data_IF_598249894879
#
_entry.id   IF_598249894879
#
_cell.length_a   1.000
_cell.length_b   1.000
_cell.length_c   1.000
_cell.angle_alpha   90.00
_cell.angle_beta   90.00
_cell.angle_gamma   90.00
#
_symmetry.space_group_name_H-M   'P 1'
#
loop_
_entity.id
_entity.type
_entity.pdbx_description
1 polymer ?
#
# COMPACT_ATOMS: atom_id res chain seq x y z
N UNK A 1 -9.63 -9.21 48.70
CA UNK A 1 -7.50 -9.80 48.54
C UNK A 1 -7.79 -10.54 47.52
N UNK A 2 -7.94 -11.30 46.42
CA UNK A 2 -6.35 -10.73 45.83
C UNK A 2 -7.43 -11.22 44.39
N UNK A 3 -6.88 -10.21 43.49
CA UNK A 3 -7.01 -10.29 42.07
C UNK A 3 -6.05 -11.35 41.56
N UNK A 4 -6.25 -11.80 40.34
CA UNK A 4 -5.32 -12.70 39.36
C UNK A 4 -5.67 -12.57 38.24
N UNK A 5 -5.28 -11.40 37.68
CA UNK A 5 -5.41 -10.75 36.26
C UNK A 5 -4.57 -12.21 35.44
N UNK A 6 -5.15 -12.68 34.71
CA UNK A 6 -4.86 -13.05 33.34
C UNK A 6 -5.07 -12.08 31.80
N UNK A 7 -3.50 -11.57 31.66
CA UNK A 7 -4.20 -10.61 30.32
C UNK A 7 -3.94 -11.72 28.73
N UNK A 8 -5.24 -11.90 28.38
CA UNK A 8 -5.20 -12.04 27.59
C UNK A 8 -4.80 -11.12 26.37
N UNK A 9 -3.61 -11.73 25.48
CA UNK A 9 -3.08 -10.74 24.34
C UNK A 9 -4.05 -11.05 23.55
N UNK A 10 -5.13 -10.35 23.04
CA UNK A 10 -6.02 -10.76 21.51
C UNK A 10 -5.20 -9.94 20.19
N UNK A 11 -4.22 -11.24 20.04
CA UNK A 11 -3.70 -10.92 18.68
C UNK A 11 -5.13 -10.90 17.70
N UNK A 12 -5.56 -9.65 17.52
CA UNK A 12 -6.30 -8.79 16.32
C UNK A 12 -5.62 -9.61 14.84
N UNK A 13 -6.28 -10.85 14.64
CA UNK A 13 -6.11 -11.66 13.14
C UNK A 13 -6.57 -10.10 12.25
N UNK A 14 -5.72 -9.28 11.77
CA UNK A 14 -5.84 -8.57 9.83
C UNK A 14 -6.30 -9.54 9.58
N UNK A 15 -7.66 -9.72 8.93
CA UNK A 15 -8.35 -10.14 7.68
C UNK A 15 -9.21 -9.58 7.68
N UNK A 16 -9.12 -8.86 6.91
CA UNK A 16 -9.86 -8.00 6.06
C UNK A 16 -9.67 -7.11 4.57
N UNK A 17 -8.40 -7.73 3.69
CA UNK A 17 -8.50 -7.55 2.56
C UNK A 17 -8.18 -8.32 1.28
N UNK A 18 -8.94 -9.72 1.91
CA UNK A 18 -9.77 -10.52 1.06
C UNK A 18 -11.27 -10.24 0.72
N UNK A 19 -10.98 -9.06 0.33
CA UNK A 19 -12.55 -8.58 -0.86
C UNK A 19 -11.59 -9.15 -2.32
N UNK A 20 -12.40 -9.66 -3.03
CA UNK A 20 -11.90 -9.72 -4.69
C UNK A 20 -12.10 -7.96 -5.18
N UNK A 21 -10.92 -7.81 -5.69
CA UNK A 21 -11.27 -6.08 -6.56
C UNK A 21 -12.39 -6.70 -7.62
N UNK A 22 -13.30 -6.75 -6.75
CA UNK A 22 -14.67 -5.99 -7.77
C UNK A 22 -14.22 -4.66 -8.17
N UNK A 23 -13.67 -4.63 -8.58
CA UNK A 23 -13.97 -3.01 -9.83
C UNK A 23 -15.26 -2.57 -9.30
N UNK A 24 -15.21 -1.57 -8.47
CA UNK A 24 -16.72 -0.84 -8.21
C UNK A 24 -16.94 -0.05 -9.28
N UNK A 25 -18.11 -0.63 -10.10
CA UNK A 25 -18.46 -0.06 -11.04
C UNK A 25 -18.86 1.52 -10.73
N UNK A 26 -18.41 2.54 -11.20
CA UNK A 26 -18.16 4.05 -11.11
C UNK A 26 -19.92 4.21 -11.54
N UNK A 27 -20.78 4.87 -10.67
CA UNK A 27 -22.20 5.36 -10.73
C UNK A 27 -22.19 6.90 -10.54
N UNK A 28 -22.54 7.32 -11.36
CA UNK A 28 -22.72 9.21 -11.41
C UNK A 28 -24.60 9.44 -10.88
N UNK A 29 -24.81 9.98 -10.58
CA UNK A 29 -26.44 10.91 -10.55
C UNK A 29 -26.83 11.70 -11.53
N UNK A 30 -27.53 11.74 -12.38
CA UNK A 30 -28.30 12.90 -13.13
C UNK A 30 -27.96 14.00 -12.52
N UNK A 31 -27.71 15.13 -12.96
CA UNK A 31 -27.59 16.42 -12.33
C UNK A 31 -29.16 17.01 -11.88
N UNK A 32 -29.92 16.62 -12.37
CA UNK A 32 -31.71 16.61 -11.49
C UNK A 32 -31.87 15.81 -10.07
N UNK A 33 -30.91 14.29 -10.10
CA UNK A 33 -30.88 13.48 -8.97
C UNK A 33 -29.46 14.56 -8.01
N UNK A 34 -28.76 14.88 -8.48
CA UNK A 34 -27.93 15.91 -7.48
C UNK A 34 -28.77 16.64 -7.09
N UNK A 35 -29.62 18.18 -7.43
CA UNK A 35 -29.79 19.09 -7.76
C UNK A 35 -31.29 18.97 -6.49
N UNK A 36 -31.89 17.57 -6.33
CA UNK A 36 -32.86 16.86 -5.18
C UNK A 36 -32.56 16.57 -4.08
N UNK A 37 -30.94 16.21 -4.03
CA UNK A 37 -30.52 15.92 -2.66
C UNK A 37 -31.01 16.94 -1.87
N UNK A 38 -30.97 16.30 -0.78
CA UNK A 38 -31.09 17.22 0.69
C UNK A 38 -29.84 17.64 1.34
N UNK A 39 -29.40 17.92 2.25
CA UNK A 39 -28.18 17.72 2.89
C UNK A 39 -28.15 16.57 3.39
N UNK A 40 -27.11 15.52 3.27
CA UNK A 40 -27.13 14.30 3.74
C UNK A 40 -26.58 14.07 4.24
N UNK A 41 -26.82 13.35 5.62
CA UNK A 41 -25.83 12.83 6.56
C UNK A 41 -24.39 12.14 6.07
N UNK A 42 -23.57 12.75 6.76
CA UNK A 42 -21.99 12.27 6.23
C UNK A 42 -22.02 11.08 7.29
N UNK A 43 -21.59 9.75 7.36
CA UNK A 43 -21.24 8.62 7.76
C UNK A 43 -19.89 8.28 7.21
N UNK A 44 -18.58 8.41 8.06
CA UNK A 44 -17.01 8.21 7.62
C UNK A 44 -17.01 6.50 8.22
N UNK A 45 -16.12 5.94 7.21
CA UNK A 45 -16.00 4.45 7.98
C UNK A 45 -14.83 4.41 8.21
N UNK A 46 -13.82 4.29 8.86
CA UNK A 46 -12.53 3.66 9.06
C UNK A 46 -12.09 2.52 9.98
N UNK A 47 -12.43 1.38 9.51
CA UNK A 47 -12.13 0.05 9.98
C UNK A 47 -10.84 -0.04 9.95
N UNK A 48 -9.59 0.49 10.50
CA UNK A 48 -8.40 0.44 10.36
C UNK A 48 -7.97 1.26 12.01
N UNK A 49 -6.66 0.03 12.42
CA UNK A 49 -6.38 0.49 14.12
C UNK A 49 -5.21 0.65 13.60
N UNK A 50 -4.16 0.53 12.45
CA UNK A 50 -3.24 0.80 12.38
C UNK A 50 -2.89 0.92 10.53
N UNK A 51 -2.02 1.93 10.50
CA UNK A 51 -1.12 1.86 9.02
C UNK A 51 -0.49 0.71 8.42
N UNK A 52 -1.19 -0.03 7.26
CA UNK A 52 -1.05 -0.50 6.38
C UNK A 52 -0.05 -0.31 5.10
N UNK A 53 0.76 -1.89 4.96
CA UNK A 53 1.36 -1.48 3.84
C UNK A 53 0.69 -2.61 2.63
N UNK A 54 0.45 -1.99 1.63
CA UNK A 54 0.15 -2.10 0.30
C UNK A 54 1.09 -3.42 -0.50
N UNK A 55 0.54 -4.77 -0.15
CA UNK A 55 1.18 -5.69 -1.37
C UNK A 55 1.10 -5.67 -2.67
N UNK A 56 2.27 -6.12 -3.11
CA UNK A 56 1.91 -6.19 -4.74
C UNK A 56 0.59 -6.28 -5.42
N UNK A 57 -0.11 -7.40 -5.08
CA UNK A 57 -1.49 -8.10 -5.08
C UNK A 57 -2.42 -7.27 -4.66
N UNK A 58 -2.33 -6.70 -3.87
CA UNK A 58 -3.69 -5.60 -3.19
C UNK A 58 -3.64 -4.34 -3.59
N UNK A 59 -2.60 -3.95 -4.00
CA UNK A 59 -2.50 -2.72 -4.66
C UNK A 59 -3.43 -2.21 -5.57
N UNK A 60 -4.17 -1.06 -4.66
CA UNK A 60 -5.56 -0.23 -5.69
C UNK A 60 -4.44 0.49 -6.70
N UNK A 61 -4.78 -0.43 -8.12
CA UNK A 61 -4.10 -0.73 -9.15
C UNK A 61 -4.25 0.43 -9.80
N UNK A 62 -2.91 1.64 -9.35
CA UNK A 62 -3.36 3.31 -10.09
C UNK A 62 -2.00 3.21 -11.28
N UNK A 63 -1.69 2.37 -11.81
CA UNK A 63 -0.43 2.45 -12.43
C UNK A 63 1.04 2.34 -11.67
N UNK A 64 1.21 1.19 -10.79
CA UNK A 64 2.68 1.49 -10.42
C UNK A 64 3.81 0.84 -10.74
N UNK A 65 4.46 1.76 -12.11
CA UNK A 65 5.45 1.15 -12.65
C UNK A 65 6.56 1.14 -11.36
N UNK A 66 7.56 0.61 -11.60
CA UNK A 66 8.52 0.36 -10.15
C UNK A 66 9.56 1.24 -10.93
N UNK A 67 9.89 2.10 -9.96
CA UNK A 67 11.00 3.30 -10.08
C UNK A 67 11.84 2.55 -10.68
N UNK A 68 12.94 3.10 -11.76
CA UNK A 68 13.91 2.83 -12.37
C UNK A 68 15.27 2.00 -12.22
N UNK A 69 15.33 1.47 -10.93
CA UNK A 69 15.82 0.30 -9.71
C UNK A 69 15.10 -0.84 -9.41
N UNK A 70 13.59 -0.88 -9.27
CA UNK A 70 13.07 -1.99 -8.24
C UNK A 70 13.07 -3.50 -9.40
N UNK A 71 13.65 -3.94 -8.96
CA UNK A 71 13.63 -5.40 -9.44
C UNK A 71 12.07 -5.86 -8.68
N UNK A 72 11.18 -5.62 -9.63
CA UNK A 72 10.29 -6.63 -9.24
C UNK A 72 10.59 -8.02 -8.63
N UNK A 73 10.40 -8.78 -7.42
CA UNK A 73 10.87 -10.20 -7.28
C UNK A 73 9.42 -11.22 -7.71
N UNK A 74 9.69 -11.12 -9.56
CA UNK A 74 8.98 -12.27 -10.00
C UNK A 74 9.48 -13.21 -10.28
N UNK A 75 11.03 -13.49 -8.97
CA UNK A 75 11.36 -15.08 -9.07
C UNK A 75 10.27 -16.28 -9.72
N UNK A 76 9.42 -15.86 -10.41
CA UNK A 76 8.95 -17.36 -11.20
C UNK A 76 7.55 -17.42 -12.06
N UNK A 77 8.01 -17.61 -12.90
CA UNK A 77 6.94 -17.84 -14.02
C UNK A 77 5.87 -16.11 -15.14
N UNK A 78 6.56 -15.44 -15.78
CA UNK A 78 5.76 -15.36 -16.70
C UNK A 78 5.11 -13.86 -16.69
N UNK A 79 5.35 -12.96 -16.87
CA UNK A 79 5.44 -11.34 -17.02
C UNK A 79 4.03 -11.44 -18.21
N UNK A 80 2.89 -10.79 -17.81
CA UNK A 80 1.93 -9.91 -18.26
C UNK A 80 0.83 -9.35 -17.74
N UNK A 81 0.06 -7.99 -17.80
CA UNK A 81 -0.45 -7.82 -16.91
C UNK A 81 -1.37 -8.98 -16.66
N UNK A 82 -2.44 -9.22 -15.91
CA UNK A 82 -3.31 -9.48 -15.57
C UNK A 82 -3.49 -11.12 -15.01
N UNK A 83 -3.78 -11.24 -14.10
CA UNK A 83 -4.55 -12.72 -13.49
C UNK A 83 -3.61 -14.09 -13.42
N UNK A 84 -4.12 -14.45 -12.21
CA UNK A 84 -4.27 -15.98 -11.23
C UNK A 84 -3.26 -17.15 -11.88
N UNK A 85 -1.94 -16.91 -11.41
CA UNK A 85 -1.48 -18.10 -10.87
C UNK A 85 -0.51 -16.84 -9.40
N UNK A 86 -1.45 -16.86 -8.58
CA UNK A 86 -0.59 -16.47 -7.39
C UNK A 86 0.13 -18.12 -6.73
N UNK A 87 1.50 -17.93 -6.93
CA UNK A 87 2.36 -18.97 -5.44
C UNK A 87 1.66 -18.35 -4.57
N UNK A 88 1.15 -19.52 -3.09
CA UNK A 88 0.72 -18.89 -1.95
C UNK A 88 2.20 -18.20 -1.07
N UNK A 89 3.43 -18.93 -1.54
CA UNK A 89 4.83 -18.58 -1.02
C UNK A 89 5.06 -17.10 -1.35
N UNK A 90 5.05 -16.50 -2.85
CA UNK A 90 5.15 -15.17 -3.13
C UNK A 90 4.28 -14.29 -2.24
N UNK A 91 3.21 -14.81 -2.15
CA UNK A 91 2.27 -14.00 -1.59
C UNK A 91 2.54 -13.50 -0.62
N UNK A 92 3.02 -14.47 0.36
CA UNK A 92 3.56 -14.96 1.86
C UNK A 92 4.61 -13.94 2.48
N UNK A 93 5.59 -14.47 1.05
CA UNK A 93 6.84 -13.21 1.11
C UNK A 93 6.92 -11.46 0.79
N UNK A 94 5.84 -11.22 0.03
CA UNK A 94 5.34 -9.99 -0.23
C UNK A 94 4.42 -9.49 1.03
N UNK A 95 3.75 -10.16 1.32
CA UNK A 95 3.31 -9.81 3.23
C UNK A 95 4.34 -9.21 3.94
N UNK A 96 5.22 -10.55 4.17
CA UNK A 96 6.35 -10.61 5.06
C UNK A 96 7.29 -8.93 4.81
N UNK A 97 7.35 -8.94 3.59
CA UNK A 97 8.42 -7.63 3.24
C UNK A 97 7.53 -6.23 3.77
N UNK A 98 6.31 -6.55 3.28
CA UNK A 98 5.13 -5.00 3.49
C UNK A 98 5.01 -5.06 5.32
N UNK A 99 4.85 -6.22 5.86
CA UNK A 99 4.61 -6.16 7.45
C UNK A 99 6.11 -5.32 7.62
N UNK A 100 7.20 -6.17 7.63
CA UNK A 100 8.31 -5.46 8.29
C UNK A 100 8.67 -4.52 7.72
N UNK A 101 8.50 -3.75 6.74
CA UNK A 101 8.94 -2.57 6.63
C UNK A 101 7.71 -1.46 6.95
N UNK A 102 6.72 -1.43 7.53
CA UNK A 102 5.29 -0.82 8.16
C UNK A 102 5.75 -0.47 9.46
N UNK A 103 6.75 -1.75 10.25
CA UNK A 103 6.40 -1.40 11.72
C UNK A 103 7.09 -0.41 12.34
N UNK A 104 8.63 0.60 11.73
CA UNK A 104 9.04 1.33 11.90
C UNK A 104 8.29 2.46 11.87
N UNK A 105 7.00 2.45 10.76
CA UNK A 105 6.26 3.76 10.77
C UNK A 105 4.88 3.00 11.51
N UNK A 106 4.84 2.08 12.33
CA UNK A 106 3.82 2.04 13.50
C UNK A 106 4.27 2.79 14.71
N UNK A 107 5.39 2.44 14.78
CA UNK A 107 5.82 3.18 15.81
C UNK A 107 6.08 4.31 16.28
N UNK A 108 6.65 4.99 14.62
CA UNK A 108 6.18 6.63 14.81
C UNK A 108 5.10 6.89 14.68
N UNK A 109 4.21 6.57 14.59
CA UNK A 109 2.82 6.78 14.63
C UNK A 109 1.91 6.63 15.86
N UNK A 110 3.01 5.98 17.13
CA UNK A 110 2.35 6.07 18.19
C UNK A 110 1.95 7.13 19.04
N UNK A 111 0.52 6.32 19.62
CA UNK A 111 -0.19 8.15 20.47
C UNK A 111 -0.79 8.88 19.36
N UNK A 112 -0.55 8.66 17.79
CA UNK A 112 -1.47 9.89 16.81
C UNK A 112 -2.34 9.10 16.38
N UNK A 113 -3.42 9.75 16.70
CA UNK A 113 -4.88 8.85 16.10
C UNK A 113 -5.41 9.66 15.48
N UNK A 114 -4.29 8.44 13.96
CA UNK A 114 -4.82 8.60 12.40
C UNK A 114 -6.38 8.79 11.92
N UNK A 115 -7.24 7.88 12.64
CA UNK A 115 -8.62 7.50 12.24
C UNK A 115 -9.02 9.01 12.27
N UNK A 116 -8.93 10.15 13.76
CA UNK A 116 -9.70 11.11 14.42
C UNK A 116 -9.05 11.95 13.13
N UNK A 117 -8.27 12.50 12.69
CA UNK A 117 -7.33 13.24 12.14
C UNK A 117 -7.58 13.50 10.36
N UNK A 118 -7.71 12.21 10.13
CA UNK A 118 -8.53 12.03 8.42
C UNK A 118 -9.98 12.10 8.70
N UNK A 119 -10.41 12.03 9.64
CA UNK A 119 -12.06 12.03 9.73
C UNK A 119 -12.16 13.45 10.06
N UNK A 120 -11.39 14.52 10.76
CA UNK A 120 -11.62 15.52 11.12
C UNK A 120 -11.06 16.89 9.81
N UNK A 121 -10.18 16.07 9.11
CA UNK A 121 -9.75 17.15 8.05
C UNK A 121 -11.14 16.83 6.77
N UNK A 122 -11.41 15.65 6.84
CA UNK A 122 -12.26 15.79 5.87
C UNK A 122 -14.48 16.08 6.32
N UNK A 123 -14.08 15.90 7.64
CA UNK A 123 -15.13 17.09 7.68
C UNK A 123 -15.24 18.36 7.83
N UNK A 124 -13.80 18.75 7.63
CA UNK A 124 -13.44 20.24 7.88
C UNK A 124 -13.88 20.77 6.55
N UNK A 125 -13.48 19.92 5.19
CA UNK A 125 -13.61 19.97 4.41
C UNK A 125 -14.91 20.04 3.73
N UNK A 126 -15.87 18.94 3.92
CA UNK A 126 -17.39 18.59 3.53
C UNK A 126 -18.55 19.66 3.92
N UNK A 127 -18.02 20.41 5.46
CA UNK A 127 -18.66 21.44 5.87
C UNK A 127 -18.47 22.56 5.42
N UNK A 128 -17.27 22.68 4.45
CA UNK A 128 -17.22 24.06 3.11
C UNK A 128 -18.45 23.96 2.12
N UNK A 129 -19.55 22.60 2.23
CA UNK A 129 -20.51 22.40 1.37
C UNK A 129 -21.66 22.00 2.16
N UNK A 130 -22.39 23.38 2.99
CA UNK A 130 -23.57 22.97 3.47
C UNK A 130 -24.76 22.84 2.64
N UNK A 131 -24.88 22.77 1.47
CA UNK A 131 -26.05 22.35 0.25
C UNK A 131 -26.01 21.24 -0.26
N UNK A 132 -24.72 20.22 0.02
CA UNK A 132 -25.21 18.70 -0.06
C UNK A 132 -24.83 17.85 0.92
N UNK A 133 -24.13 18.51 2.26
CA UNK A 133 -23.61 17.73 3.38
C UNK A 133 -24.24 17.75 4.30
N UNK A 134 -24.83 17.66 5.42
CA UNK A 134 -25.17 17.80 6.52
C UNK A 134 -24.27 17.20 7.33
N UNK A 135 -24.77 16.55 8.83
CA UNK A 135 -24.37 16.08 10.10
C UNK A 135 -23.32 14.92 9.26
N UNK A 136 -22.22 15.14 10.41
CA UNK A 136 -20.83 14.13 10.20
C UNK A 136 -20.83 13.40 11.34
N UNK A 137 -20.56 12.13 11.01
CA UNK A 137 -20.34 11.26 11.87
C UNK A 137 -19.04 9.98 11.62
N UNK A 138 -18.38 9.86 12.64
CA UNK A 138 -17.25 8.85 12.11
C UNK A 138 -17.90 7.11 12.78
N UNK A 139 -17.82 6.37 12.41
CA UNK A 139 -17.85 4.98 12.50
C UNK A 139 -16.78 3.86 12.63
N UNK A 140 -16.45 2.98 13.33
CA UNK A 140 -15.31 1.96 13.06
C UNK A 140 -16.64 0.75 12.20
N UNK A 141 -17.65 0.80 12.06
CA UNK A 141 -18.37 -0.38 11.54
C UNK A 141 -19.37 0.40 10.43
N UNK A 142 -19.37 -0.50 9.50
CA UNK A 142 -20.24 -0.02 8.31
C UNK A 142 -21.44 -0.09 8.52
N UNK A 143 -22.49 0.76 8.80
CA UNK A 143 -24.11 0.69 9.03
C UNK A 143 -24.94 -0.15 8.16
N UNK A 144 -25.64 -0.52 9.13
CA UNK A 144 -26.67 -1.88 8.28
C UNK A 144 -28.08 -0.93 7.80
N UNK A 145 -28.63 0.11 8.63
CA UNK A 145 -29.14 0.76 8.15
C UNK A 145 -29.59 1.66 6.38
N UNK A 146 -30.92 0.97 5.71
CA UNK A 146 -30.78 1.67 4.51
C UNK A 146 -31.27 3.22 4.66
N UNK A 147 -30.76 4.00 5.71
CA UNK A 147 -31.30 5.21 5.72
C UNK A 147 -30.20 6.24 4.68
N UNK A 148 -31.06 7.39 3.93
CA UNK A 148 -30.04 7.91 3.11
C UNK A 148 -29.22 8.80 3.77
N UNK A 149 -28.39 8.98 3.36
CA UNK A 149 -26.65 9.58 3.42
C UNK A 149 -25.53 9.29 2.49
N UNK A 150 -24.40 9.95 2.59
CA UNK A 150 -23.29 10.01 1.98
C UNK A 150 -22.37 8.67 3.14
N UNK A 151 -22.08 7.49 2.50
CA UNK A 151 -20.84 6.68 2.90
C UNK A 151 -19.78 6.96 2.48
N UNK A 152 -18.90 7.03 3.27
CA UNK A 152 -17.11 7.37 2.64
C UNK A 152 -16.76 6.26 3.95
N UNK A 153 -16.04 5.53 2.79
CA UNK A 153 -15.20 4.10 3.45
C UNK A 153 -13.90 4.55 3.08
N UNK A 154 -12.96 4.64 4.15
CA UNK A 154 -11.55 5.19 4.02
C UNK A 154 -10.48 4.19 4.32
N UNK A 155 -9.50 3.89 3.78
CA UNK A 155 -8.44 3.10 3.99
C UNK A 155 -7.36 3.63 3.51
N UNK A 156 -5.64 3.66 4.18
CA UNK A 156 -4.62 4.26 4.65
C UNK A 156 -3.47 3.47 4.34
N UNK A 157 -2.66 3.54 3.54
CA UNK A 157 -1.95 2.74 3.10
C UNK A 157 -0.30 2.86 3.06
N UNK A 158 0.64 2.55 2.92
CA UNK A 158 2.30 2.65 2.07
C UNK A 158 1.78 2.15 0.54
N UNK A 159 2.24 2.79 -0.04
CA UNK A 159 2.46 1.73 -1.59
C UNK A 159 3.61 0.97 -1.24
N UNK A 160 3.39 -0.07 -2.41
CA UNK A 160 4.09 -1.44 -2.02
C UNK A 160 5.91 -0.96 -2.07
N UNK A 161 6.49 -0.06 -2.71
CA UNK A 161 7.89 1.06 -2.67
C UNK A 161 8.07 1.18 -1.17
N UNK A 162 6.90 1.80 -0.42
CA UNK A 162 7.15 3.21 0.65
C UNK A 162 7.43 4.04 -0.18
N UNK A 163 7.27 4.59 -1.32
CA UNK A 163 7.61 5.44 -1.77
C UNK A 163 6.36 7.01 -1.09
N UNK A 164 4.90 6.57 -1.58
CA UNK A 164 4.02 7.14 -0.91
C UNK A 164 3.32 6.72 0.12
N UNK A 165 2.45 7.60 0.73
CA UNK A 165 1.13 7.34 1.31
C UNK A 165 -0.06 7.25 0.19
N UNK A 166 -0.77 6.45 -0.08
CA UNK A 166 -2.05 6.21 -0.21
C UNK A 166 -3.09 5.72 0.46
N UNK A 167 -4.40 6.75 0.36
CA UNK A 167 -5.54 6.56 0.77
C UNK A 167 -6.74 6.82 -0.04
N UNK A 168 -7.72 5.56 0.44
CA UNK A 168 -8.37 5.32 -0.57
C UNK A 168 -9.92 5.29 0.13
N UNK A 169 -10.41 6.27 -0.24
CA UNK A 169 -11.86 6.63 -0.40
C UNK A 169 -12.98 5.87 -1.27
N UNK A 170 -13.78 4.95 -0.94
CA UNK A 170 -15.17 4.28 -1.73
C UNK A 170 -16.02 5.33 -0.83
N UNK A 171 -15.89 6.21 -1.95
CA UNK A 171 -17.71 6.91 -1.22
C UNK A 171 -19.08 6.94 -2.14
N UNK A 172 -20.07 6.77 -1.46
CA UNK A 172 -21.42 6.58 -1.76
C UNK A 172 -22.16 7.10 -1.55
N UNK A 173 -23.42 7.30 -2.14
CA UNK A 173 -24.96 7.53 -1.68
C UNK A 173 -25.67 6.96 -1.96
N UNK A 174 -26.61 6.77 -0.67
CA UNK A 174 -27.70 6.16 -0.67
C UNK A 174 -28.52 6.83 -0.64
N UNK A 175 -29.79 6.37 -1.15
CA UNK A 175 -30.70 7.34 -0.82
C UNK A 175 -32.20 6.20 -0.65
N UNK A 176 -33.14 6.74 -0.69
CA UNK A 176 -34.57 6.04 0.30
C UNK A 176 -34.80 4.99 -0.95
N UNK A 177 -34.90 3.89 -0.79
CA UNK A 177 -35.16 2.50 -1.94
C UNK A 177 -34.01 2.06 -2.53
N UNK A 178 -32.72 2.94 -2.40
CA UNK A 178 -31.14 2.02 -2.77
C UNK A 178 -31.22 1.05 -1.54
N UNK A 179 -30.43 -0.15 -2.35
CA UNK A 179 -29.70 -0.84 -1.57
C UNK A 179 -28.34 -0.80 -1.46
N UNK A 180 -28.30 -0.92 -0.45
CA UNK A 180 -26.64 -1.06 -0.31
C UNK A 180 -25.37 -1.37 -1.54
N UNK A 181 -26.01 -2.26 -2.07
CA UNK A 181 -25.44 -2.90 -3.29
C UNK A 181 -25.92 -2.18 -4.53
N UNK A 182 -26.69 -1.34 -4.59
CA UNK A 182 -27.40 -0.15 -5.22
C UNK A 182 -27.45 1.22 -4.81
N UNK A 183 -26.02 2.01 -4.72
CA UNK A 183 -26.32 3.14 -4.51
C UNK A 183 -26.44 4.03 -5.73
N UNK A 184 -27.09 5.49 -5.38
CA UNK A 184 -27.97 6.27 -6.47
C UNK A 184 -26.14 6.86 -6.74
N UNK A 185 -24.62 7.01 -6.35
CA UNK A 185 -23.78 7.86 -6.72
C UNK A 185 -22.44 6.45 -5.90
N UNK A 186 -21.59 6.06 -6.67
CA UNK A 186 -20.38 5.71 -6.41
C UNK A 186 -19.01 5.83 -7.02
N UNK A 187 -18.06 6.21 -6.49
CA UNK A 187 -16.61 6.14 -6.92
C UNK A 187 -15.75 6.42 -5.70
N UNK A 188 -14.56 5.73 -6.61
CA UNK A 188 -13.57 5.73 -5.71
C UNK A 188 -12.26 6.93 -6.13
N UNK A 189 -12.30 7.46 -4.81
CA UNK A 189 -11.43 8.51 -4.64
C UNK A 189 -10.01 8.27 -4.27
N UNK A 190 -8.61 8.53 -4.71
CA UNK A 190 -7.25 7.88 -3.92
C UNK A 190 -6.91 9.44 -3.93
N UNK A 191 -6.26 9.58 -2.93
CA UNK A 191 -4.75 10.17 -2.30
C UNK A 191 -3.48 9.94 -2.60
N UNK A 192 -2.48 10.36 -3.43
CA UNK A 192 -1.65 9.92 -3.00
C UNK A 192 -0.41 11.00 -2.72
N UNK A 193 0.17 10.91 -1.18
CA UNK A 193 0.91 11.82 -0.85
C UNK A 193 2.41 12.14 -2.26
N UNK A 194 3.08 13.12 -2.06
CA UNK A 194 4.49 13.37 -2.54
C UNK A 194 5.35 12.17 -2.42
N UNK A 195 5.79 11.40 -3.40
CA UNK A 195 6.60 10.75 -2.93
C UNK A 195 7.90 11.02 -2.56
N UNK A 196 8.04 10.37 -1.52
CA UNK A 196 10.05 9.99 -0.86
C UNK A 196 10.57 8.99 -2.35
N UNK A 197 12.22 9.85 -2.02
CA UNK A 197 12.74 9.37 -3.45
C UNK A 197 13.85 9.25 -2.59
N UNK A 198 14.43 7.81 -2.59
CA UNK A 198 15.61 7.41 -1.97
C UNK A 198 16.30 8.06 -2.93
N UNK A 199 17.66 8.50 -2.73
CA UNK A 199 18.93 8.95 -3.23
C UNK A 199 19.54 8.14 -4.15
N UNK A 200 20.31 8.46 -4.67
CA UNK A 200 21.89 7.47 -5.65
C UNK A 200 22.56 6.80 -4.43
N UNK A 201 22.39 5.04 -4.88
CA UNK A 201 23.51 4.64 -4.17
C UNK A 201 24.83 5.04 -4.06
N UNK A 202 25.54 5.27 -3.12
CA UNK A 202 26.71 6.25 -2.83
C UNK A 202 27.79 4.61 -2.91
N UNK A 203 29.24 5.29 -2.85
CA UNK A 203 30.29 3.82 -3.08
C UNK A 203 30.27 3.54 -0.97
N UNK A 204 30.09 4.53 -0.47
CA UNK A 204 29.81 4.42 0.97
C UNK A 204 29.06 3.92 1.42
N UNK A 205 27.61 3.61 0.92
CA UNK A 205 26.46 2.73 1.28
C UNK A 205 27.09 1.36 0.41
N UNK A 206 27.52 0.61 -0.65
CA UNK A 206 28.10 -0.34 -0.76
C UNK A 206 29.23 -1.36 0.21
N UNK A 207 29.64 -0.11 0.66
CA UNK A 207 30.27 -0.72 1.85
C UNK A 207 30.34 -0.40 3.30
N UNK A 208 29.14 0.21 3.44
CA UNK A 208 28.45 -0.12 4.48
C UNK A 208 27.52 -1.45 4.70
N UNK A 209 26.60 -1.58 3.21
CA UNK A 209 26.16 -3.07 2.96
C UNK A 209 27.17 -4.16 3.33
N UNK A 210 28.07 -4.63 2.79
CA UNK A 210 29.42 -5.45 2.56
C UNK A 210 29.37 -5.72 3.85
N UNK A 211 29.60 -4.78 4.76
CA UNK A 211 30.39 -4.43 6.11
C UNK A 211 29.28 -5.53 6.90
N UNK A 212 27.53 -4.69 7.38
CA UNK A 212 26.93 -5.79 7.85
C UNK A 212 26.57 -6.15 7.41
N UNK A 213 26.55 -7.17 6.10
CA UNK A 213 26.26 -8.53 5.91
C UNK A 213 27.35 -9.67 6.39
N UNK A 214 28.41 -8.78 5.98
CA UNK A 214 29.62 -9.54 6.67
C UNK A 214 29.42 -9.66 8.46
N UNK A 215 29.29 -8.85 8.79
CA UNK A 215 28.86 -9.00 10.19
C UNK A 215 27.67 -9.88 10.60
N UNK A 216 26.10 -9.71 9.91
CA UNK A 216 25.24 -10.73 9.89
C UNK A 216 25.90 -12.26 9.92
N UNK A 217 26.60 -12.50 8.97
CA UNK A 217 26.80 -13.85 8.47
C UNK A 217 28.15 -14.62 9.43
N UNK A 218 28.64 -13.65 9.70
CA UNK A 218 29.61 -13.86 11.08
C UNK A 218 28.82 -14.48 12.28
N UNK A 219 28.06 -13.58 12.86
CA UNK A 219 26.93 -13.56 13.85
C UNK A 219 26.36 -15.16 13.80
N UNK A 220 26.09 -15.88 12.74
CA UNK A 220 25.28 -16.99 12.32
C UNK A 220 26.52 -18.15 12.80
N UNK A 221 27.55 -18.25 12.79
CA UNK A 221 28.37 -18.94 13.57
C UNK A 221 28.44 -20.54 12.33
N UNK A 222 28.36 -20.19 11.27
CA UNK A 222 28.13 -20.73 9.78
C UNK A 222 29.32 -22.02 9.77
N UNK A 223 30.38 -22.03 9.94
CA UNK A 223 31.49 -22.29 10.28
C UNK A 223 31.45 -23.81 11.12
N UNK A 224 30.69 -23.47 12.29
CA UNK A 224 30.66 -24.54 13.29
C UNK A 224 29.20 -25.64 13.12
N UNK A 225 28.09 -25.06 12.08
CA UNK A 225 27.04 -25.39 12.21
C UNK A 225 27.78 -26.59 10.71
N UNK A 226 28.72 -26.24 9.85
CA UNK A 226 29.10 -26.77 8.65
C UNK A 226 30.54 -27.90 9.64
N UNK A 227 31.52 -27.92 10.49
CA UNK A 227 32.01 -28.45 11.53
C UNK A 227 30.96 -29.84 12.18
N UNK A 228 29.93 -29.14 12.41
CA UNK A 228 28.83 -30.16 13.03
C UNK A 228 28.11 -31.18 11.95
N UNK A 229 28.31 -30.41 10.77
CA UNK A 229 27.37 -31.62 10.01
C UNK A 229 28.42 -32.03 9.57
N UNK A 230 29.81 -31.95 9.02
CA UNK A 230 30.51 -32.99 9.18
C UNK A 230 31.38 -34.07 10.00
N UNK A 231 30.98 -33.82 11.28
CA UNK A 231 31.45 -34.50 12.14
C UNK A 231 29.85 -35.40 12.10
N UNK A 232 29.06 -35.82 11.85
CA UNK A 232 27.81 -36.94 11.60
C UNK A 232 28.08 -37.87 10.75
N UNK A 233 28.38 -39.21 11.00
CA UNK A 233 28.31 -40.39 10.11
C UNK A 233 27.62 -40.50 9.28
N UNK A 234 26.29 -40.45 10.18
CA UNK A 234 25.09 -40.90 8.96
C UNK A 234 24.41 -40.04 8.52
N UNK A 235 24.67 -39.92 6.71
CA UNK A 235 24.28 -39.64 5.58
C UNK A 235 22.74 -39.52 5.92
N UNK A 236 22.09 -40.21 6.81
CA UNK A 236 20.81 -40.56 6.29
C UNK A 236 19.86 -39.76 7.73
N UNK A 237 20.77 -39.36 8.29
CA UNK A 237 20.06 -38.38 9.34
C UNK A 237 19.39 -37.25 8.96
N UNK A 238 17.90 -37.01 9.23
CA UNK A 238 17.09 -36.18 8.94
C UNK A 238 17.48 -34.72 9.40
N UNK A 239 17.95 -34.68 10.61
CA UNK A 239 18.22 -33.31 10.85
C UNK A 239 19.83 -32.75 10.46
N UNK A 240 20.57 -33.95 10.54
CA UNK A 240 21.94 -33.43 9.76
C UNK A 240 21.50 -32.77 7.97
N UNK A 241 20.78 -33.58 7.25
CA UNK A 241 20.12 -33.17 6.44
C UNK A 241 19.33 -31.73 5.86
N UNK A 242 18.50 -31.38 7.21
CA UNK A 242 18.20 -30.16 7.35
C UNK A 242 19.30 -29.08 7.47
N UNK A 243 20.41 -29.34 8.66
CA UNK A 243 21.36 -28.65 8.90
C UNK A 243 22.18 -28.25 7.39
N UNK A 244 22.68 -28.97 6.67
CA UNK A 244 23.18 -28.78 5.54
C UNK A 244 22.64 -28.37 4.41
N UNK A 245 21.54 -28.02 4.62
CA UNK A 245 20.30 -27.21 3.41
C UNK A 245 20.36 -25.93 4.10
N UNK A 246 20.45 -25.44 5.34
CA UNK A 246 19.74 -24.35 6.14
C UNK A 246 22.02 -23.88 5.72
N UNK A 247 22.73 -24.64 5.73
CA UNK A 247 24.29 -24.37 5.69
C UNK A 247 24.31 -23.87 4.54
N UNK A 248 23.96 -24.83 2.98
CA UNK A 248 24.08 -23.99 2.19
C UNK A 248 22.96 -22.80 1.76
N UNK A 249 22.01 -22.97 1.91
CA UNK A 249 20.79 -21.44 2.03
C UNK A 249 21.49 -20.41 2.14
N UNK A 250 21.90 -20.50 3.87
CA UNK A 250 22.61 -19.02 3.83
C UNK A 250 23.96 -18.63 3.42
N UNK A 251 24.69 -19.43 2.92
CA UNK A 251 26.27 -19.52 2.05
C UNK A 251 25.35 -18.83 0.62
N UNK A 252 24.13 -19.46 0.26
CA UNK A 252 23.61 -18.78 -1.51
C UNK A 252 23.30 -17.26 -0.75
N UNK A 253 22.19 -16.81 0.32
CA UNK A 253 21.94 -15.64 0.74
C UNK A 253 22.69 -15.01 0.94
N UNK A 254 24.09 -14.87 1.62
CA UNK A 254 25.37 -14.33 1.52
C UNK A 254 25.73 -13.85 0.60
N UNK A 255 26.22 -14.34 -0.43
CA UNK A 255 27.05 -14.02 -1.59
C UNK A 255 25.82 -13.67 -2.69
N UNK A 256 24.76 -13.63 -2.77
CA UNK A 256 23.40 -13.07 -3.39
C UNK A 256 23.50 -11.43 -2.26
N UNK A 257 23.62 -11.32 -1.54
CA UNK A 257 23.35 -10.09 -0.34
C UNK A 257 24.97 -9.07 -0.99
N UNK A 258 25.99 -9.84 -0.64
CA UNK A 258 27.26 -9.18 -1.39
C UNK A 258 27.44 -8.76 -2.90
N UNK A 259 26.77 -9.62 -3.36
CA UNK A 259 26.25 -8.86 -4.64
C UNK A 259 25.38 -7.89 -5.05
N UNK A 260 24.68 -8.30 -5.00
CA UNK A 260 23.38 -6.81 -4.36
C UNK A 260 24.20 -5.64 -3.78
N UNK A 261 25.06 -5.31 -2.77
CA UNK A 261 25.79 -4.91 -1.99
C UNK A 261 26.49 -3.69 -3.29
N UNK A 262 26.74 -4.54 -4.07
CA UNK A 262 27.99 -3.79 -4.84
C UNK A 262 27.15 -3.91 -6.37
N UNK A 263 25.98 -3.94 -6.96
CA UNK A 263 24.43 -3.08 -7.60
C UNK A 263 25.62 -1.29 -7.86
N UNK A 264 25.02 -1.11 -8.16
CA UNK A 264 24.95 0.47 -8.46
C UNK A 264 23.29 1.10 -7.87
N UNK A 265 22.28 0.06 -8.08
CA UNK A 265 21.36 0.62 -7.23
C UNK A 265 20.93 0.11 -6.22
N UNK A 266 20.03 0.56 -5.12
CA UNK A 266 19.50 0.18 -4.44
C UNK A 266 18.81 -1.44 -4.70
N UNK A 267 18.91 -2.26 -3.93
CA UNK A 267 17.88 -3.55 -3.84
C UNK A 267 16.23 -2.86 -3.59
N UNK A 268 15.24 -3.87 -3.76
CA UNK A 268 13.98 -3.44 -3.10
C UNK A 268 13.98 -3.30 -1.37
N UNK A 269 15.12 -4.44 -0.80
CA UNK A 269 14.53 -4.01 0.98
C UNK A 269 15.46 -3.00 1.38
N UNK A 270 16.90 -2.81 0.46
CA UNK A 270 17.40 -1.60 1.43
C UNK A 270 16.66 -0.19 1.00
N UNK A 271 16.15 -0.16 -0.07
CA UNK A 271 15.10 0.98 -0.62
C UNK A 271 14.10 1.24 -0.04
N UNK A 272 13.32 -0.12 0.30
CA UNK A 272 12.13 0.40 1.00
C UNK A 272 12.43 0.37 2.51
N UNK A 273 13.55 0.00 3.04
CA UNK A 273 13.97 0.47 4.67
C UNK A 273 14.51 1.96 4.53
N UNK A 274 15.25 2.34 3.50
CA UNK A 274 15.75 3.94 3.41
C UNK A 274 14.36 4.32 3.37
N UNK A 275 13.43 4.46 2.78
CA UNK A 275 12.04 5.26 2.78
C UNK A 275 11.05 4.92 3.70
N UNK A 276 11.35 3.96 4.60
CA UNK A 276 10.57 3.43 5.96
C UNK A 276 11.33 4.20 6.98
N UNK A 277 12.20 4.55 6.72
CA UNK A 277 12.87 5.48 8.17
C UNK A 277 12.74 6.74 7.57
N UNK A 278 13.01 7.21 6.48
CA UNK A 278 12.72 8.92 6.11
C UNK A 278 11.34 8.54 6.05
N UNK A 279 9.99 8.32 6.39
CA UNK A 279 8.48 8.42 6.48
C UNK A 279 8.66 8.22 8.34
N UNK A 280 9.61 7.54 8.89
CA UNK A 280 9.38 7.27 10.38
C UNK A 280 10.65 8.63 10.95
N UNK A 281 11.33 9.35 10.68
CA UNK A 281 11.95 10.63 10.78
C UNK A 281 11.32 11.40 11.37
N UNK A 282 11.84 11.91 12.21
CA UNK A 282 10.97 13.18 13.11
C UNK A 282 9.71 13.10 13.89
N UNK A 283 9.79 11.58 14.06
CA UNK A 283 8.61 10.88 14.93
C UNK A 283 6.96 11.20 13.77
N UNK A 284 7.67 10.99 12.54
CA UNK A 284 6.76 10.58 11.56
C UNK A 284 5.84 11.66 11.07
N UNK A 285 6.23 12.93 10.92
CA UNK A 285 5.81 14.09 10.70
C UNK A 285 5.69 14.51 9.69
N UNK A 286 6.33 13.69 8.85
CA UNK A 286 5.32 13.79 6.84
C UNK A 286 4.60 13.16 6.67
N UNK A 287 4.49 11.93 7.48
CA UNK A 287 3.06 10.60 7.31
C UNK A 287 2.09 11.32 8.00
N UNK A 288 1.96 12.00 9.58
CA UNK A 288 1.34 12.99 9.60
C UNK A 288 0.69 13.82 9.07
N UNK A 289 1.59 14.54 8.22
CA UNK A 289 1.21 15.60 7.36
C UNK A 289 0.76 15.34 6.23
N UNK A 290 0.98 14.47 5.09
CA UNK A 290 0.19 13.91 4.37
C UNK A 290 -1.32 12.88 4.45
N UNK A 291 -1.24 12.57 5.99
CA UNK A 291 -2.49 12.10 6.48
C UNK A 291 -3.39 13.01 6.73
N UNK A 292 -3.09 14.06 7.13
CA UNK A 292 -3.91 15.40 7.76
C UNK A 292 -4.49 15.90 6.17
N UNK A 293 -3.54 16.22 5.08
CA UNK A 293 -3.89 16.73 3.49
C UNK A 293 -4.84 15.67 3.23
N UNK A 294 -4.84 14.34 3.13
CA UNK A 294 -5.60 13.19 2.55
C UNK A 294 -7.16 13.99 2.48
N UNK A 295 -7.38 14.34 3.67
CA UNK A 295 -9.02 14.55 3.94
C UNK A 295 -9.39 15.24 3.19
N UNK A 296 -8.66 16.75 3.09
CA UNK A 296 -9.20 17.88 2.34
C UNK A 296 -9.16 17.81 0.64
N UNK A 297 -8.18 16.96 0.26
CA UNK A 297 -8.04 16.53 -1.00
C UNK A 297 -8.90 15.26 -1.78
N UNK A 298 -9.85 14.34 -0.43
CA UNK A 298 -10.40 13.51 -0.69
C UNK A 298 -12.21 14.23 -1.21
N UNK A 299 -12.12 15.01 -0.13
CA UNK A 299 -13.75 16.06 -0.07
C UNK A 299 -13.32 16.98 -1.56
N UNK A 300 -12.22 17.19 -1.64
CA UNK A 300 -12.33 18.11 -2.84
C UNK A 300 -11.96 17.42 -4.32
N UNK A 301 -11.96 16.48 -4.61
CA UNK A 301 -11.97 15.12 -5.53
C UNK A 301 -13.68 15.04 -5.32
N UNK A 302 -14.38 14.86 -4.40
CA UNK A 302 -15.57 14.78 -4.01
C UNK A 302 -16.34 16.10 -4.91
N UNK A 303 -16.03 17.06 -4.75
CA UNK A 303 -16.79 18.01 -4.87
C UNK A 303 -16.31 17.81 -6.48
N UNK A 304 -15.51 18.02 -7.34
CA UNK A 304 -15.09 18.41 -8.27
C UNK A 304 -15.70 17.26 -9.39
N UNK A 305 -15.76 15.90 -8.95
CA UNK A 305 -16.95 14.77 -9.09
C UNK A 305 -18.46 14.95 -9.54
N UNK A 306 -18.75 15.63 -7.93
CA UNK A 306 -20.19 15.75 -8.16
C UNK A 306 -20.84 17.07 -9.18
N UNK A 307 -19.69 18.09 -8.80
CA UNK A 307 -19.79 19.29 -9.80
C UNK A 307 -20.21 18.88 -11.06
N UNK A 308 -20.25 17.89 -11.90
CA UNK A 308 -20.61 17.28 -12.96
C UNK A 308 -20.13 17.96 -14.49
N UNK A 309 -19.06 18.10 -14.55
CA UNK A 309 -18.53 17.93 -15.94
C UNK A 309 -18.07 17.44 -17.00
N UNK A 310 -18.98 16.31 -16.14
CA UNK A 310 -18.42 14.95 -16.96
C UNK A 310 -19.29 14.52 -17.76
N UNK A 311 -19.68 14.34 -19.15
CA UNK A 311 -20.77 13.17 -19.99
C UNK A 311 -20.73 11.89 -19.22
N UNK A 312 -21.54 11.46 -19.22
CA UNK A 312 -21.72 9.82 -18.77
C UNK A 312 -21.15 8.85 -19.61
N UNK A 313 -20.96 9.06 -21.30
CA UNK A 313 -20.56 8.04 -22.10
C UNK A 313 -18.93 8.79 -21.84
N UNK A 314 -18.33 9.31 -20.81
CA UNK A 314 -16.64 9.41 -21.06
C UNK A 314 -15.89 8.42 -19.47
N UNK A 315 -16.51 7.98 -19.12
CA UNK A 315 -16.40 7.38 -17.46
C UNK A 315 -15.26 6.17 -17.60
N UNK A 316 -14.63 5.73 -18.97
CA UNK A 316 -13.61 5.20 -19.00
C UNK A 316 -12.36 5.20 -19.26
N UNK A 317 -12.73 6.56 -20.05
CA UNK A 317 -11.41 7.24 -20.38
C UNK A 317 -10.73 8.22 -19.70
N UNK A 318 -9.15 7.78 -19.28
CA UNK A 318 -7.96 8.91 -18.77
C UNK A 318 -8.16 9.89 -19.11
N UNK A 319 -8.37 10.43 -18.19
CA UNK A 319 -7.97 11.92 -18.71
C UNK A 319 -7.79 13.14 -17.32
N UNK A 320 -7.59 14.27 -17.28
CA UNK A 320 -6.90 15.23 -16.89
C UNK A 320 -8.27 15.91 -16.08
N UNK A 321 -8.62 16.13 -14.66
CA UNK A 321 -9.97 16.92 -14.34
C UNK A 321 -9.07 18.18 -13.39
N UNK A 322 -8.06 18.11 -13.10
CA UNK A 322 -7.90 19.22 -12.21
C UNK A 322 -5.69 19.31 -12.10
N UNK A 323 -5.31 20.87 -12.20
CA UNK A 323 -4.10 20.83 -12.23
C UNK A 323 -3.84 22.09 -11.71
N UNK A 324 -2.63 22.28 -10.43
CA UNK A 324 -2.33 23.46 -10.73
C UNK A 324 -0.79 23.07 -10.10
N UNK A 325 0.02 23.74 -9.44
CA UNK A 325 1.43 24.19 -9.32
C UNK A 325 2.00 22.88 -8.48
N UNK A 326 1.07 22.24 -7.65
CA UNK A 326 1.39 21.12 -6.61
C UNK A 326 0.48 19.88 -6.61
N UNK A 327 -0.70 19.57 -7.37
CA UNK A 327 -1.19 18.67 -7.67
C UNK A 327 -1.71 18.67 -9.06
N UNK A 328 -1.79 17.18 -8.93
CA UNK A 328 -2.80 16.93 -10.57
C UNK A 328 -3.57 15.87 -9.87
N UNK A 329 -5.05 16.08 -10.61
CA UNK A 329 -6.14 14.91 -10.54
C UNK A 329 -6.55 14.74 -11.89
N UNK A 330 -6.61 12.85 -11.87
CA UNK A 330 -7.17 12.49 -13.10
C UNK A 330 -8.21 11.40 -12.63
N UNK A 331 -9.18 11.16 -13.83
CA UNK A 331 -9.66 9.99 -14.20
C UNK A 331 -8.56 8.78 -14.45
N UNK A 332 -8.46 7.69 -13.87
CA UNK A 332 -7.69 6.76 -14.44
C UNK A 332 -8.71 5.37 -14.92
N UNK A 333 -8.08 4.06 -16.04
CA UNK A 333 -9.21 3.45 -16.19
C UNK A 333 -9.58 2.67 -15.14
N UNK A 334 -11.02 2.34 -15.22
CA UNK A 334 -11.83 1.76 -14.21
C UNK A 334 -13.06 2.84 -13.24
N UNK A 335 -12.66 4.46 -14.18
CA UNK A 335 -13.37 5.66 -13.51
C UNK A 335 -13.04 6.03 -11.81
N UNK A 336 -12.15 5.68 -11.66
CA UNK A 336 -11.32 5.89 -10.76
C UNK A 336 -10.72 7.23 -10.49
N UNK A 337 -10.93 8.32 -9.35
CA UNK A 337 -10.67 9.50 -9.34
C UNK A 337 -8.78 9.41 -8.60
N UNK A 338 -8.03 10.28 -9.12
CA UNK A 338 -6.39 9.81 -7.91
C UNK A 338 -6.06 11.12 -7.98
N UNK A 339 -5.61 11.57 -7.04
CA UNK A 339 -4.59 12.98 -6.83
C UNK A 339 -3.69 12.51 -6.72
N UNK A 340 -2.51 13.52 -7.13
CA UNK A 340 -0.89 13.04 -7.00
C UNK A 340 -0.51 14.69 -7.19
N UNK A 341 1.01 14.27 -6.38
CA UNK A 341 1.56 15.75 -6.66
C UNK A 341 1.75 16.15 -8.10
N UNK A 342 1.98 17.47 -8.15
CA UNK A 342 2.57 17.63 -9.63
C UNK A 342 3.93 17.61 -10.01
N UNK A 343 4.12 17.10 -11.20
CA UNK A 343 5.80 16.60 -11.45
C UNK A 343 5.80 14.88 -11.15
N UNK A 344 4.66 14.47 -10.07
CA UNK A 344 4.57 12.35 -10.12
C UNK A 344 3.54 12.18 -10.70
N UNK A 345 3.17 13.15 -12.03
CA UNK A 345 2.62 12.96 -12.90
C UNK A 345 3.34 11.84 -14.25
N UNK A 346 2.67 10.21 -14.63
CA UNK A 346 4.02 9.43 -14.69
C UNK A 346 4.63 9.51 -16.36
N UNK A 347 5.50 10.25 -15.83
CA UNK A 347 6.87 10.09 -17.05
C UNK A 347 7.08 8.56 -17.57
N UNK A 348 6.73 7.61 -17.14
CA UNK A 348 7.05 6.25 -17.83
C UNK A 348 6.08 6.08 -18.68
N UNK A 349 5.07 6.53 -18.84
CA UNK A 349 4.58 6.18 -20.31
C UNK A 349 5.50 6.70 -21.66
N UNK A 350 6.48 7.69 -21.36
CA UNK A 350 8.10 8.21 -22.12
C UNK A 350 8.78 6.90 -22.54
N UNK A 351 9.22 6.16 -21.70
CA UNK A 351 10.51 5.08 -21.92
C UNK A 351 10.04 3.86 -21.49
N UNK A 352 10.32 2.58 -22.07
CA UNK A 352 10.16 1.27 -21.62
C UNK A 352 11.64 1.29 -20.97
N UNK A 353 11.35 0.55 -19.44
CA UNK A 353 12.33 -0.02 -18.81
C UNK A 353 13.16 -0.88 -19.84
N UNK A 354 14.72 -0.93 -19.50
CA UNK A 354 15.62 -2.23 -19.76
C UNK A 354 15.26 -3.41 -19.06
N UNK A 355 15.20 -4.51 -19.94
CA UNK A 355 14.50 -6.09 -19.67
C UNK A 355 16.40 -6.58 -18.78
N UNK A 356 16.48 -6.93 -17.52
CA UNK A 356 17.10 -7.93 -17.18
C UNK A 356 16.96 -9.46 -16.96
N UNK A 357 17.23 -10.29 -17.85
CA UNK A 357 17.31 -11.79 -17.66
C UNK A 357 18.02 -12.34 -17.20
N UNK A 358 17.51 -13.48 -16.17
CA UNK A 358 18.21 -14.57 -15.35
C UNK A 358 18.22 -15.48 -15.58
N UNK A 359 19.09 -16.22 -15.02
CA UNK A 359 19.63 -17.60 -16.26
C UNK A 359 19.03 -18.13 -15.36
N UNK A 360 17.81 -19.02 -15.52
CA UNK A 360 17.60 -20.52 -15.13
C UNK A 360 18.10 -21.26 -14.48
N UNK A 361 18.51 -21.78 -13.47
CA UNK A 361 19.30 -22.75 -13.00
C UNK A 361 18.54 -24.17 -13.31
N UNK A 362 19.24 -24.96 -14.35
CA UNK A 362 18.67 -26.52 -14.64
C UNK A 362 18.80 -27.11 -13.60
N UNK A 363 17.58 -26.89 -12.73
CA UNK A 363 17.78 -27.95 -11.55
C UNK A 363 16.18 -28.50 -11.78
N UNK A 364 15.86 -29.14 -12.89
CA UNK A 364 14.43 -29.58 -13.10
C UNK A 364 14.35 -30.30 -14.19
N UNK A 365 15.37 -31.13 -14.30
CA UNK A 365 15.17 -32.77 -15.47
C UNK A 365 15.60 -33.64 -14.18
N UNK A 366 14.35 -34.37 -14.34
CA UNK A 366 14.56 -35.48 -14.31
C UNK A 366 13.95 -36.46 -15.24
#
# INVERSE_FOLDING_TARGET
>A
MSRGGKLTVAMAVVLGLGGCAQQAQVIRPSSAQLQALEPLPVVDVIDQDSLAAQDTFTAANINVVPGPGVPILAAAAGGALGMAIVNAAVKAEAERFAEAHVQPLRAALQGFDARSVLSGSLQQALALQPAHFGNYTMTSTKPTSAARRLLVQTAYSMTPDFSALQVIATVSIQDVGATPDKPVYRNVLVYQSERQVAPQKTAEDSKRMVAQENQRYSALHVDDDIAKANAEPNRRDSEAARLRTKINQEQVEHRQRLAQAALPGWDADARAQYLANAWAANQGDALKTAMRASGAEIAHMLQLDLAGQVATDRIEQPRKVFSSDTREIDYVNGGRMVSMAAGDGDASLRKPSPMVRVPVNAAGRR
#
